data_IF_391590419609
#
_entry.id   IF_391590419609
#
_cell.length_a   1.000
_cell.length_b   1.000
_cell.length_c   1.000
_cell.angle_alpha   90.00
_cell.angle_beta   90.00
_cell.angle_gamma   90.00
#
_symmetry.space_group_name_H-M   'P 1'
#
loop_
_entity.id
_entity.type
_entity.pdbx_description
1 polymer ?
#
# COMPACT_ATOMS: atom_id res chain seq x y z
N UNK A 1 -14.14 13.02 7.20
CA UNK A 1 -13.17 12.29 7.38
C UNK A 1 -14.21 10.27 6.93
N UNK A 2 -13.73 9.82 6.13
CA UNK A 2 -14.33 8.13 6.00
C UNK A 2 -13.12 7.51 6.32
N UNK A 3 -12.92 6.98 7.53
CA UNK A 3 -12.28 5.22 7.43
C UNK A 3 -12.92 4.46 7.46
N UNK A 4 -12.61 2.86 6.44
CA UNK A 4 -12.41 1.58 6.61
C UNK A 4 -11.29 1.34 7.31
N UNK A 5 -11.10 0.42 8.38
CA UNK A 5 -10.13 -0.45 8.60
C UNK A 5 -10.72 -1.85 8.16
N UNK A 6 -10.21 -2.76 7.73
CA UNK A 6 -10.59 -4.09 7.23
C UNK A 6 -9.11 -5.16 7.28
N UNK A 7 -9.16 -6.33 8.05
CA UNK A 7 -7.86 -7.53 7.38
C UNK A 7 -7.87 -7.61 5.91
N UNK A 8 -9.33 -7.92 5.43
CA UNK A 8 -9.24 -8.50 3.76
C UNK A 8 -10.88 -7.94 3.58
N UNK A 9 -11.20 -7.31 2.27
CA UNK A 9 -12.07 -6.88 1.74
C UNK A 9 -12.83 -8.57 0.69
N UNK A 10 -13.65 -9.43 1.48
CA UNK A 10 -14.09 -10.00 0.79
C UNK A 10 -15.05 -9.33 -0.23
N UNK A 11 -15.03 -10.43 -1.52
CA UNK A 11 -15.82 -9.96 -2.85
C UNK A 11 -17.22 -9.85 -2.59
N UNK A 12 -18.36 -10.11 -1.77
CA UNK A 12 -19.71 -9.82 -2.08
C UNK A 12 -20.55 -9.10 -1.24
N UNK A 13 -19.98 -7.73 -0.67
CA UNK A 13 -20.62 -6.70 0.50
C UNK A 13 -20.47 -5.42 0.85
N UNK A 14 -19.06 -5.15 0.12
CA UNK A 14 -18.29 -3.98 0.37
C UNK A 14 -17.19 -3.52 -0.92
N UNK A 15 -17.89 -2.84 -2.05
CA UNK A 15 -17.47 -2.78 -3.12
C UNK A 15 -16.90 -1.32 -2.77
N UNK A 16 -16.18 -1.06 -2.33
CA UNK A 16 -15.33 0.22 -2.09
C UNK A 16 -14.35 0.58 -3.05
N UNK A 17 -15.07 0.93 -4.56
CA UNK A 17 -14.26 1.12 -5.33
C UNK A 17 -13.50 2.31 -5.75
N UNK A 18 -13.64 3.08 -4.67
CA UNK A 18 -13.68 5.05 -4.57
C UNK A 18 -12.72 5.34 -3.14
N UNK A 19 -11.09 4.67 -2.90
CA UNK A 19 -10.46 4.77 -1.57
C UNK A 19 -9.50 5.90 -2.60
N UNK A 20 -9.34 7.26 -2.38
CA UNK A 20 -8.41 7.90 -2.20
C UNK A 20 -6.79 7.18 -1.66
N UNK A 21 -6.99 6.56 -0.88
CA UNK A 21 -5.84 6.05 0.31
C UNK A 21 -5.82 4.99 0.62
N UNK A 22 -5.19 3.96 0.24
CA UNK A 22 -5.15 2.18 0.77
C UNK A 22 -3.61 2.49 1.63
N UNK A 23 -3.97 2.19 2.87
CA UNK A 23 -3.00 1.74 3.74
C UNK A 23 -2.92 0.36 4.01
N UNK A 24 -1.57 -0.46 3.89
CA UNK A 24 -1.65 -1.64 4.24
C UNK A 24 -0.54 -1.72 6.00
N UNK A 25 -1.52 -1.83 6.69
CA UNK A 25 -1.00 -1.27 7.94
C UNK A 25 0.00 -2.74 8.71
N UNK A 26 0.10 -4.05 7.83
CA UNK A 26 0.56 -5.19 7.94
C UNK A 26 0.93 -5.67 6.12
N UNK A 27 2.44 -5.97 5.58
CA UNK A 27 2.99 -6.09 4.94
C UNK A 27 1.86 -7.54 4.17
N UNK A 28 1.08 -7.53 2.82
CA UNK A 28 -0.04 -8.51 2.24
C UNK A 28 1.35 -10.09 3.09
N UNK A 29 0.24 -11.24 2.32
CA UNK A 29 0.85 -12.53 2.17
C UNK A 29 1.94 -12.46 0.97
N UNK A 30 1.27 -12.35 -0.06
CA UNK A 30 1.86 -12.03 -1.00
C UNK A 30 1.33 -11.21 -2.27
N UNK A 31 2.22 -10.79 -3.35
CA UNK A 31 1.85 -10.13 -4.38
C UNK A 31 0.59 -10.02 -5.20
N UNK A 32 -0.07 -11.00 -5.15
CA UNK A 32 -1.32 -11.03 -5.84
C UNK A 32 -2.92 -10.39 -4.70
N UNK A 33 -2.37 -10.57 -3.13
CA UNK A 33 -2.84 -10.13 -2.11
C UNK A 33 -2.45 -8.37 -2.39
N UNK A 34 -1.74 -7.99 -1.90
CA UNK A 34 -0.94 -6.97 -2.42
C UNK A 34 -1.64 -5.96 -3.16
N UNK A 35 -1.92 -6.77 -4.58
CA UNK A 35 -2.62 -6.05 -6.24
C UNK A 35 -4.00 -5.68 -5.77
N UNK A 36 -5.18 -6.70 -5.31
CA UNK A 36 -6.00 -6.50 -4.78
C UNK A 36 -6.42 -5.43 -3.82
N UNK A 37 -5.75 -5.04 -2.96
CA UNK A 37 -5.96 -3.91 -2.12
C UNK A 37 -5.53 -2.87 -2.60
N UNK A 38 -4.16 -2.69 -3.33
CA UNK A 38 -4.08 -1.40 -3.89
C UNK A 38 -5.07 -0.64 -4.78
N UNK A 39 -5.49 -2.21 -5.82
CA UNK A 39 -5.99 -1.56 -6.57
C UNK A 39 -7.57 -0.98 -6.33
N UNK A 40 -7.82 -1.15 -5.23
CA UNK A 40 -8.80 -0.34 -4.31
C UNK A 40 -8.69 1.33 -4.38
N UNK A 41 -7.44 1.73 -4.65
CA UNK A 41 -6.71 3.38 -4.93
C UNK A 41 -6.60 3.53 -6.20
N UNK A 42 -7.74 4.07 -6.84
CA UNK A 42 -7.47 4.96 -8.21
C UNK A 42 -8.54 3.64 -9.48
N UNK A 43 -9.97 4.66 -10.26
CA UNK A 43 -9.87 4.32 -11.40
C UNK A 43 -9.09 5.07 -12.82
N UNK A 44 -9.69 4.64 -13.98
CA UNK A 44 -9.08 5.22 -14.93
C UNK A 44 -9.66 6.91 -14.82
N UNK A 45 -8.27 7.63 -14.77
CA UNK A 45 -8.80 9.16 -14.81
C UNK A 45 -8.65 9.83 -13.45
N UNK A 46 -8.81 8.98 -12.04
CA UNK A 46 -8.01 9.12 -11.08
C UNK A 46 -7.17 8.78 -10.33
N UNK A 47 -6.83 9.68 -9.08
CA UNK A 47 -5.18 9.71 -8.39
C UNK A 47 -5.30 8.57 -7.32
N UNK A 48 -4.56 7.54 -6.95
CA UNK A 48 -4.96 6.60 -5.62
C UNK A 48 -3.69 6.70 -5.19
N UNK A 49 -3.55 6.76 -3.69
CA UNK A 49 -2.37 6.41 -2.82
C UNK A 49 -2.18 5.49 -2.22
N UNK A 50 -1.51 4.81 -2.56
CA UNK A 50 -0.84 3.09 -1.80
C UNK A 50 0.14 3.62 -0.93
N UNK A 51 -0.12 3.29 0.49
CA UNK A 51 1.17 3.42 1.75
C UNK A 51 1.50 1.95 2.22
N UNK A 52 2.40 1.67 2.22
CA UNK A 52 2.12 -0.15 2.99
C UNK A 52 3.88 0.25 3.90
N UNK A 53 3.61 -0.17 5.05
CA UNK A 53 4.48 -0.64 6.39
C UNK A 53 5.50 -1.85 6.03
N UNK A 54 6.74 -1.71 6.19
CA UNK A 54 7.58 -2.55 6.26
C UNK A 54 8.25 -3.05 7.70
N UNK A 55 8.49 -3.91 8.38
CA UNK A 55 8.66 -3.69 9.80
C UNK A 55 9.74 -5.08 9.85
N UNK A 56 9.89 -5.41 9.10
CA UNK A 56 10.95 -6.81 9.10
C UNK A 56 11.25 -7.10 7.47
N UNK A 57 12.26 -7.99 7.92
CA UNK A 57 13.06 -8.20 6.57
C UNK A 57 12.46 -9.22 5.72
N UNK A 58 11.17 -9.94 6.22
CA UNK A 58 10.65 -11.35 5.46
C UNK A 58 9.68 -9.97 4.60
N UNK A 59 9.39 -8.94 5.11
CA UNK A 59 8.05 -7.75 4.61
C UNK A 59 9.07 -7.33 3.38
N UNK A 60 10.26 -6.65 3.74
CA UNK A 60 11.09 -6.17 2.28
C UNK A 60 11.67 -6.95 1.21
N UNK A 61 11.53 -8.46 1.34
CA UNK A 61 11.60 -9.33 0.53
C UNK A 61 10.54 -9.24 -0.57
N UNK A 62 9.21 -9.46 0.29
CA UNK A 62 7.45 -9.74 -0.24
C UNK A 62 8.11 -8.06 -1.16
N UNK A 63 8.06 -7.06 -0.35
CA UNK A 63 8.33 -5.53 -1.45
C UNK A 63 8.91 -5.78 -2.66
N UNK A 64 10.19 -6.81 -2.73
CA UNK A 64 10.67 -6.57 -3.71
C UNK A 64 10.84 -7.72 -4.46
N UNK A 65 9.68 -8.17 -4.04
CA UNK A 65 8.97 -9.29 -5.28
C UNK A 65 7.73 -8.63 -5.68
N UNK A 66 7.03 -8.15 -5.38
CA UNK A 66 6.15 -6.81 -5.70
C UNK A 66 6.85 -5.47 -6.43
N UNK A 67 7.69 -5.61 -7.05
CA UNK A 67 8.79 -4.53 -7.06
C UNK A 67 9.09 -4.89 -8.54
N UNK A 68 9.58 -6.41 -8.35
CA UNK A 68 10.02 -7.18 -9.49
C UNK A 68 8.71 -7.19 -10.14
N UNK A 69 8.23 -8.23 -9.96
CA UNK A 69 6.99 -8.69 -10.61
C UNK A 69 5.81 -7.52 -11.24
N UNK A 70 5.56 -6.28 -11.08
CA UNK A 70 4.99 -5.49 -11.59
C UNK A 70 5.95 -4.55 -12.32
N UNK A 71 7.26 -4.82 -12.06
CA UNK A 71 7.99 -3.42 -12.88
C UNK A 71 7.78 -2.49 -12.50
N UNK A 72 7.10 -1.95 -11.24
CA UNK A 72 7.26 -0.44 -10.35
C UNK A 72 8.31 -0.21 -9.59
N UNK A 73 8.64 1.09 -9.27
CA UNK A 73 9.62 1.76 -8.00
C UNK A 73 8.68 1.86 -7.27
N UNK A 74 9.01 1.54 -5.79
CA UNK A 74 7.94 1.75 -4.74
C UNK A 74 8.98 2.69 -4.09
N UNK A 75 8.80 3.32 -3.38
CA UNK A 75 9.97 4.64 -2.77
C UNK A 75 9.22 4.82 -1.43
N UNK A 76 10.49 4.93 -0.06
CA UNK A 76 10.41 5.59 0.94
C UNK A 76 9.46 6.62 0.87
N UNK A 77 8.57 6.50 2.17
CA UNK A 77 7.94 7.99 2.05
C UNK A 77 8.32 9.27 2.37
N UNK A 78 8.36 10.38 1.82
CA UNK A 78 8.79 11.56 1.74
C UNK A 78 8.11 12.53 2.69
N UNK A 79 9.15 13.48 3.54
CA UNK A 79 8.64 13.95 4.43
C UNK A 79 7.45 14.88 4.26
N UNK A 80 7.31 15.18 2.56
CA UNK A 80 6.30 15.99 2.43
C UNK A 80 5.43 15.63 1.10
N UNK A 81 4.10 15.16 1.12
CA UNK A 81 3.26 14.18 0.19
C UNK A 81 2.65 15.43 -1.01
N UNK A 82 3.03 16.15 -1.37
CA UNK A 82 1.97 16.71 -2.49
C UNK A 82 0.42 16.06 -2.87
N UNK A 83 -0.21 16.99 -2.86
CA UNK A 83 -1.53 16.37 -3.36
C UNK A 83 -1.59 15.32 -4.59
N UNK A 84 -0.75 16.38 -5.80
CA UNK A 84 -0.86 15.54 -6.87
C UNK A 84 0.23 14.20 -7.27
N UNK A 85 0.68 13.83 -6.01
CA UNK A 85 1.71 12.75 -6.20
C UNK A 85 0.73 10.85 -6.61
N UNK A 86 1.33 10.66 -7.30
CA UNK A 86 0.40 9.31 -7.75
C UNK A 86 1.41 8.20 -7.94
N UNK A 87 2.02 7.78 -6.49
CA UNK A 87 2.62 7.04 -6.28
C UNK A 87 2.46 6.59 -5.10
N UNK A 88 2.97 4.83 -5.09
CA UNK A 88 3.12 3.99 -4.00
C UNK A 88 4.26 4.39 -2.92
N UNK A 89 4.31 4.70 -1.66
CA UNK A 89 5.43 4.46 -0.66
C UNK A 89 5.30 3.56 0.05
N UNK A 90 6.65 3.46 0.90
CA UNK A 90 6.50 2.81 1.99
C UNK A 90 6.98 3.58 3.08
N UNK A 91 6.14 3.74 4.21
CA UNK A 91 6.50 3.53 5.52
C UNK A 91 6.83 3.17 6.30
N UNK A 92 8.54 2.96 6.51
CA UNK A 92 9.14 2.18 6.94
C UNK A 92 9.14 2.41 8.62
N UNK A 93 8.29 1.59 9.43
CA UNK A 93 8.33 2.05 11.04
C UNK A 93 9.34 2.21 11.75
N UNK A 94 9.76 3.37 11.81
CA UNK A 94 10.69 4.41 12.42
C UNK A 94 11.75 3.46 12.91
N UNK A 95 12.72 2.74 12.05
CA UNK A 95 13.73 2.21 12.56
C UNK A 95 13.67 0.87 13.28
N UNK A 96 14.16 -0.28 13.43
CA UNK A 96 14.65 -1.10 14.20
C UNK A 96 14.36 -0.46 15.68
N UNK A 97 13.04 -1.34 16.26
CA UNK A 97 13.02 -0.91 17.89
C UNK A 97 14.26 -0.93 18.36
N UNK A 98 15.38 0.08 18.91
CA UNK A 98 16.62 -0.39 19.23
C UNK A 98 16.62 0.71 20.53
N UNK A 99 17.54 -0.10 21.57
CA UNK A 99 17.42 -0.89 22.35
C UNK A 99 16.25 -1.61 23.05
#
# INVERSE_FOLDING_TARGET
>A
THILVATNLFGLGIDIERANIVLNYDMPEDTDTYLHRVARAGRLGTKGLAITYVANESDAAILNEIQSRFAVKITEMPDEIDADTQVTFIDIESRFTGP
#
